data_IF_556375541237
#
_entry.id   IF_556375541237
#
_cell.length_a   1.000
_cell.length_b   1.000
_cell.length_c   1.000
_cell.angle_alpha   90.00
_cell.angle_beta   90.00
_cell.angle_gamma   90.00
#
_symmetry.space_group_name_H-M   'P 1'
#
loop_
_entity.id
_entity.type
_entity.pdbx_description
1 polymer ?
#
# COMPACT_ATOMS: atom_id res chain seq x y z
N UNK A 1 16.85 20.99 27.71
CA UNK A 1 16.81 19.02 28.35
C UNK A 1 15.09 18.95 27.57
N UNK A 2 15.17 17.76 26.80
CA UNK A 2 14.38 16.77 25.70
C UNK A 2 13.78 15.88 26.67
N UNK A 3 12.72 16.20 27.57
CA UNK A 3 12.47 14.54 28.44
C UNK A 3 12.23 13.34 27.12
N UNK A 4 12.94 13.02 28.25
CA UNK A 4 12.93 11.27 27.05
C UNK A 4 11.38 10.96 26.83
N UNK A 5 10.81 11.18 25.75
CA UNK A 5 9.48 10.96 24.91
C UNK A 5 9.79 9.42 24.54
N UNK A 6 8.90 8.32 25.11
CA UNK A 6 9.24 7.01 24.82
C UNK A 6 8.01 6.42 24.97
N UNK A 7 7.13 6.46 23.79
CA UNK A 7 6.04 5.87 23.55
C UNK A 7 5.72 4.12 22.87
N UNK A 8 5.14 3.37 23.39
CA UNK A 8 5.13 1.73 22.70
C UNK A 8 3.97 1.47 22.69
N UNK A 9 3.40 0.74 21.81
CA UNK A 9 2.16 0.24 21.32
C UNK A 9 2.12 -1.10 20.73
N UNK A 10 1.32 -1.90 20.90
CA UNK A 10 1.15 -3.00 20.02
C UNK A 10 0.04 -3.39 19.72
N UNK A 11 0.12 -4.06 17.95
CA UNK A 11 -1.21 -4.35 17.17
C UNK A 11 -0.78 -5.58 16.86
N UNK A 12 -1.97 -5.59 16.03
CA UNK A 12 -2.07 -7.12 15.27
C UNK A 12 -2.19 -6.93 13.75
N UNK A 13 -1.07 -7.57 13.05
CA UNK A 13 -1.11 -7.22 11.47
C UNK A 13 -2.35 -8.28 11.01
N UNK A 14 -3.75 -7.75 11.03
CA UNK A 14 -5.03 -8.79 11.30
C UNK A 14 -5.99 -8.34 9.66
N UNK A 15 -6.95 -8.60 9.32
CA UNK A 15 -7.29 -8.32 8.08
C UNK A 15 -8.27 -6.74 7.62
N UNK A 16 -8.50 -6.87 9.11
CA UNK A 16 -8.91 -5.09 9.44
C UNK A 16 -7.93 -4.03 8.89
N UNK A 17 -6.51 -4.56 9.58
CA UNK A 17 -5.65 -3.83 8.95
C UNK A 17 -4.99 -3.73 8.10
N UNK A 18 -5.13 -4.71 7.12
CA UNK A 18 -4.26 -4.88 6.06
C UNK A 18 -5.51 -4.11 4.88
N UNK A 19 -6.82 -4.42 5.65
CA UNK A 19 -7.66 -3.26 4.34
C UNK A 19 -7.35 -1.87 4.10
N UNK A 20 -7.33 -1.26 5.76
CA UNK A 20 -6.84 0.16 5.93
C UNK A 20 -5.83 -0.20 5.35
N UNK A 21 -4.66 -0.38 5.17
CA UNK A 21 -3.27 -0.20 4.90
C UNK A 21 -3.63 0.09 3.14
N UNK A 22 -4.63 -0.91 2.43
CA UNK A 22 -4.95 -1.24 1.16
C UNK A 22 -5.27 -0.15 1.23
N UNK A 23 -6.28 0.60 1.34
CA UNK A 23 -7.23 1.71 1.08
C UNK A 23 -6.74 3.00 1.25
N UNK A 24 -5.88 3.52 2.28
CA UNK A 24 -4.90 4.38 2.38
C UNK A 24 -3.60 4.70 1.57
N UNK A 25 -3.11 3.51 1.43
CA UNK A 25 -1.64 3.49 0.40
C UNK A 25 -1.92 3.31 -1.02
N UNK A 26 -3.31 2.62 -1.73
CA UNK A 26 -3.31 2.67 -2.71
C UNK A 26 -3.96 3.41 -3.28
N UNK A 27 -3.30 4.32 -4.26
CA UNK A 27 -3.95 4.97 -5.45
C UNK A 27 -5.15 4.47 -6.30
N UNK A 28 -6.16 4.37 -6.21
CA UNK A 28 -7.16 4.38 -7.36
C UNK A 28 -6.48 4.76 -8.51
N UNK A 29 -6.35 3.84 -9.74
CA UNK A 29 -6.09 4.06 -10.66
C UNK A 29 -7.69 4.83 -11.21
N UNK A 30 -7.87 5.87 -11.44
CA UNK A 30 -8.61 6.73 -12.25
C UNK A 30 -9.40 5.58 -13.07
N UNK A 31 -10.77 5.51 -13.15
CA UNK A 31 -11.89 5.65 -14.11
C UNK A 31 -11.25 6.27 -15.08
N UNK A 32 -11.21 6.34 -16.70
CA UNK A 32 -11.26 4.86 -17.34
C UNK A 32 -9.98 4.50 -17.86
N UNK A 33 -8.83 4.99 -17.61
CA UNK A 33 -7.32 4.84 -17.42
C UNK A 33 -7.26 3.22 -16.99
N UNK A 34 -7.66 2.96 -15.67
CA UNK A 34 -7.63 1.51 -15.20
C UNK A 34 -7.77 0.53 -16.38
N UNK A 35 -8.91 0.45 -17.04
CA UNK A 35 -9.38 -0.44 -17.81
C UNK A 35 -8.89 -0.17 -19.59
N UNK A 36 -8.09 1.04 -19.38
CA UNK A 36 -7.72 1.12 -21.09
C UNK A 36 -6.90 0.12 -22.00
N UNK A 37 -6.31 -0.59 -21.03
CA UNK A 37 -5.74 -1.99 -21.62
C UNK A 37 -6.45 -2.91 -22.38
N UNK A 38 -7.46 -3.17 -21.26
CA UNK A 38 -8.61 -4.06 -21.77
C UNK A 38 -9.31 -3.64 -22.72
N UNK A 39 -9.61 -2.36 -22.38
CA UNK A 39 -10.69 -2.16 -23.71
C UNK A 39 -9.70 -1.84 -25.10
N UNK A 40 -8.21 -1.62 -25.40
CA UNK A 40 -7.05 -2.00 -26.39
C UNK A 40 -7.36 -3.19 -27.03
N UNK A 41 -7.18 -4.13 -25.85
CA UNK A 41 -7.16 -5.44 -26.28
C UNK A 41 -8.81 -5.91 -27.04
N UNK A 42 -9.58 -4.98 -26.16
CA UNK A 42 -11.09 -5.83 -26.75
C UNK A 42 -11.08 -5.40 -28.01
N UNK A 43 -10.81 -3.99 -28.27
CA UNK A 43 -11.12 -3.35 -29.78
C UNK A 43 -10.17 -4.01 -30.73
N UNK A 44 -8.69 -4.43 -30.54
CA UNK A 44 -7.54 -5.32 -31.46
C UNK A 44 -7.87 -6.69 -31.45
N UNK A 45 -9.07 -7.45 -30.83
CA UNK A 45 -9.49 -8.67 -30.98
C UNK A 45 -10.85 -8.65 -32.07
N UNK A 46 -11.17 -7.32 -31.96
CA UNK A 46 -12.77 -7.43 -32.35
C UNK A 46 -12.33 -6.88 -34.02
N UNK A 47 -10.99 -5.92 -34.13
CA UNK A 47 -11.14 -5.92 -35.74
C UNK A 47 -10.33 -6.93 -36.45
N UNK A 48 -9.49 -7.98 -35.81
CA UNK A 48 -9.05 -9.18 -36.16
C UNK A 48 -9.89 -10.20 -36.75
N UNK A 49 -10.93 -9.90 -36.21
CA UNK A 49 -12.15 -11.26 -36.23
C UNK A 49 -13.14 -9.84 -37.38
N UNK A 50 -13.38 -9.37 -37.54
CA UNK A 50 -13.92 -8.63 -38.66
C UNK A 50 -13.65 -8.06 -39.77
N UNK A 51 -12.13 -7.72 -39.70
CA UNK A 51 -11.17 -7.58 -41.26
C UNK A 51 -10.76 -8.66 -41.90
N UNK A 52 -11.03 -10.29 -41.07
CA UNK A 52 -10.49 -11.41 -41.52
C UNK A 52 -9.08 -11.15 -42.03
N UNK A 53 -8.19 -10.16 -40.96
CA UNK A 53 -6.88 -10.26 -41.19
C UNK A 53 -5.90 -11.12 -40.91
N UNK A 54 -6.32 -12.03 -40.45
CA UNK A 54 -5.97 -13.56 -40.02
C UNK A 54 -6.57 -14.90 -40.42
N UNK A 55 -5.93 -15.85 -41.18
CA UNK A 55 -6.52 -17.07 -41.53
C UNK A 55 -7.39 -18.06 -40.86
N UNK A 56 -7.43 -17.81 -39.25
CA UNK A 56 -8.24 -18.30 -38.58
C UNK A 56 -8.38 -17.41 -37.21
N UNK A 57 -9.60 -17.38 -37.22
CA UNK A 57 -10.08 -16.43 -35.93
C UNK A 57 -9.48 -16.79 -34.51
N UNK A 58 -8.94 -17.53 -34.03
CA UNK A 58 -8.26 -18.09 -32.98
C UNK A 58 -7.46 -16.94 -31.99
N UNK A 59 -6.99 -15.87 -33.00
CA UNK A 59 -6.50 -14.84 -32.50
C UNK A 59 -6.87 -13.63 -32.33
N UNK A 60 -7.80 -13.69 -32.49
CA UNK A 60 -8.93 -12.13 -32.40
C UNK A 60 -9.74 -12.82 -30.99
N UNK A 61 -10.36 -14.17 -30.86
CA UNK A 61 -10.80 -14.65 -29.40
C UNK A 61 -9.41 -14.82 -28.46
N UNK A 62 -8.50 -14.90 -28.38
CA UNK A 62 -7.03 -14.96 -27.70
C UNK A 62 -7.40 -13.34 -26.82
N UNK A 63 -7.63 -12.03 -28.07
CA UNK A 63 -7.18 -10.49 -27.45
C UNK A 63 -8.47 -10.89 -26.75
N UNK A 64 -10.20 -11.00 -26.65
CA UNK A 64 -11.19 -10.71 -26.39
C UNK A 64 -10.86 -11.25 -24.74
N UNK A 65 -10.69 -12.60 -24.84
CA UNK A 65 -10.56 -13.48 -23.50
C UNK A 65 -9.40 -12.37 -22.67
N UNK A 66 -8.31 -12.14 -23.23
CA UNK A 66 -6.95 -11.71 -22.67
C UNK A 66 -7.94 -10.00 -22.10
N UNK A 67 -8.56 -9.12 -22.62
CA UNK A 67 -9.23 -7.98 -22.13
C UNK A 67 -10.54 -8.43 -20.87
N UNK A 68 -10.67 -9.00 -21.39
CA UNK A 68 -11.84 -9.82 -20.03
C UNK A 68 -10.72 -10.30 -18.89
N UNK A 69 -10.23 -10.71 -18.89
CA UNK A 69 -9.35 -11.15 -18.06
C UNK A 69 -8.62 -10.06 -17.67
N UNK A 70 -8.04 -8.78 -18.26
CA UNK A 70 -7.59 -7.50 -17.53
C UNK A 70 -8.86 -6.62 -17.07
N UNK A 71 -9.82 -6.75 -17.39
CA UNK A 71 -11.21 -6.09 -17.00
C UNK A 71 -11.15 -6.92 -15.19
N UNK A 72 -11.24 -7.87 -15.21
CA UNK A 72 -11.45 -8.99 -14.04
C UNK A 72 -10.08 -8.32 -13.23
N UNK A 73 -8.62 -8.42 -13.76
CA UNK A 73 -7.90 -8.18 -12.60
C UNK A 73 -7.48 -6.94 -12.13
N UNK A 74 -8.63 -5.52 -12.86
CA UNK A 74 -9.02 -4.54 -12.02
C UNK A 74 -9.51 -4.27 -11.27
N UNK A 75 -10.89 -4.95 -11.20
CA UNK A 75 -11.92 -5.00 -10.38
C UNK A 75 -11.76 -5.86 -9.24
N UNK A 76 -10.66 -7.24 -9.57
CA UNK A 76 -10.58 -8.05 -8.21
C UNK A 76 -9.07 -7.45 -7.22
N UNK A 77 -8.70 -6.47 -7.93
CA UNK A 77 -7.07 -6.37 -7.61
C UNK A 77 -7.00 -6.15 -5.97
N UNK A 78 -8.21 -5.01 -5.04
CA UNK A 78 -8.16 -4.82 -4.14
C UNK A 78 -8.34 -6.67 -2.97
N UNK A 79 -9.26 -7.18 -3.74
CA UNK A 79 -9.75 -8.82 -3.08
C UNK A 79 -8.34 -9.85 -3.73
N UNK A 80 -7.72 -9.51 -4.44
CA UNK A 80 -6.54 -9.97 -5.13
C UNK A 80 -5.24 -9.84 -4.00
N UNK A 81 -5.08 -8.53 -3.42
CA UNK A 81 -4.39 -7.96 -3.10
C UNK A 81 -4.52 -8.42 -0.97
N UNK A 82 -5.58 -8.49 -0.73
CA UNK A 82 -5.93 -8.99 0.79
C UNK A 82 -5.84 -10.25 0.99
N UNK A 83 -5.92 -10.88 -0.22
CA UNK A 83 -5.97 -12.70 0.13
C UNK A 83 -4.61 -12.89 0.31
N UNK A 84 -3.22 -12.35 -0.63
CA UNK A 84 -2.14 -12.39 -0.53
C UNK A 84 -1.46 -12.27 0.68
N UNK A 85 -2.26 -11.28 1.18
CA UNK A 85 -1.73 -10.57 2.68
C UNK A 85 -1.94 -11.80 3.34
N UNK A 86 -3.52 -12.48 3.19
CA UNK A 86 -3.88 -13.26 4.42
C UNK A 86 -3.06 -14.61 4.16
N UNK A 87 -2.57 -14.63 3.23
CA UNK A 87 -1.28 -16.40 2.98
C UNK A 87 -0.39 -15.99 3.70
N UNK A 88 -0.14 -14.56 3.46
CA UNK A 88 1.58 -14.05 4.03
C UNK A 88 1.79 -14.61 5.14
N UNK A 89 2.83 -14.82 5.80
CA UNK A 89 3.29 -15.24 7.38
C UNK A 89 3.12 -14.07 8.22
N UNK A 90 2.96 -13.52 7.53
CA UNK A 90 2.92 -12.08 8.84
C UNK A 90 1.76 -11.79 9.14
N UNK A 91 0.40 -12.30 8.38
CA UNK A 91 -0.29 -12.37 9.85
C UNK A 91 -0.99 -13.03 10.75
N UNK A 92 -1.54 -12.15 11.89
CA UNK A 92 -1.96 -12.71 12.79
C UNK A 92 0.04 -12.40 13.81
N UNK A 93 0.56 -11.95 13.26
CA UNK A 93 2.03 -11.44 13.56
C UNK A 93 1.71 -10.06 14.88
N UNK A 94 2.31 -10.12 16.05
CA UNK A 94 1.87 -8.90 17.23
C UNK A 94 3.58 -7.89 16.52
N UNK A 95 2.69 -6.73 16.14
CA UNK A 95 3.95 -5.61 15.74
C UNK A 95 3.99 -4.67 17.26
N UNK A 96 5.28 -4.75 17.93
CA UNK A 96 5.59 -3.40 18.69
C UNK A 96 6.31 -2.18 18.00
N UNK A 97 5.36 -1.13 18.37
CA UNK A 97 5.67 0.27 17.61
C UNK A 97 6.25 1.18 18.69
N UNK A 98 7.24 1.40 18.24
CA UNK A 98 7.77 2.65 19.55
C UNK A 98 8.67 3.97 18.97
N UNK A 99 8.35 4.80 19.33
CA UNK A 99 8.02 5.89 19.25
C UNK A 99 9.02 6.56 20.22
N UNK A 100 10.40 7.54 20.04
CA UNK A 100 11.25 8.30 21.15
C UNK A 100 11.95 9.33 20.02
N UNK A 101 12.56 9.93 21.00
CA UNK A 101 13.54 10.97 20.04
C UNK A 101 14.73 10.58 19.45
N UNK A 102 14.71 9.55 18.60
CA UNK A 102 15.97 9.32 18.05
C UNK A 102 15.32 8.68 16.32
N UNK A 103 14.01 8.14 16.41
CA UNK A 103 13.27 7.65 15.24
C UNK A 103 12.01 6.58 15.87
N UNK A 104 11.77 5.63 14.71
CA UNK A 104 10.34 4.81 15.38
C UNK A 104 11.22 3.61 15.30
N UNK A 105 11.06 2.94 16.03
CA UNK A 105 11.18 1.05 15.79
C UNK A 105 10.04 0.51 15.55
N UNK A 106 9.55 -0.68 14.81
CA UNK A 106 8.85 -1.43 14.85
C UNK A 106 9.21 -3.02 14.92
N UNK A 107 8.89 -3.96 15.54
CA UNK A 107 9.18 -5.09 16.12
C UNK A 107 7.98 -6.24 15.58
N UNK A 108 8.57 -7.11 14.47
CA UNK A 108 7.47 -7.72 14.45
C UNK A 108 7.96 -9.71 14.41
N UNK A 109 8.33 -10.37 14.87
CA UNK A 109 8.13 -11.46 14.81
C UNK A 109 10.00 -11.74 14.98
N UNK A 110 10.43 -11.82 13.58
CA UNK A 110 11.96 -11.77 12.98
C UNK A 110 12.38 -10.64 12.57
N UNK A 111 11.37 -9.21 12.01
CA UNK A 111 11.57 -8.49 11.80
C UNK A 111 12.03 -7.53 13.10
N UNK A 112 13.34 -6.36 13.33
CA UNK A 112 13.32 -5.90 13.95
C UNK A 112 14.15 -4.33 13.05
N UNK A 113 13.12 -3.28 12.85
CA UNK A 113 14.05 -2.24 12.30
C UNK A 113 13.37 -1.06 12.94
N UNK A 114 14.42 -0.55 13.43
CA UNK A 114 14.89 1.30 13.60
C UNK A 114 14.97 2.16 12.80
N UNK A 115 14.23 3.48 12.43
CA UNK A 115 14.07 3.91 11.40
C UNK A 115 14.45 5.65 12.14
N UNK A 116 15.56 6.36 11.78
CA UNK A 116 15.85 7.36 12.60
C UNK A 116 14.69 8.63 11.55
N UNK A 117 14.68 9.89 12.20
CA UNK A 117 13.34 10.41 11.80
C UNK A 117 14.41 11.37 10.33
N UNK A 118 15.51 11.10 10.79
CA UNK A 118 16.64 12.07 8.91
C UNK A 118 16.06 10.79 7.57
N UNK A 119 15.78 9.68 7.94
CA UNK A 119 15.70 8.44 7.33
C UNK A 119 14.34 8.25 6.60
N UNK A 120 13.59 9.21 6.99
CA UNK A 120 12.15 9.40 6.68
C UNK A 120 12.05 10.46 5.84
N UNK A 121 11.66 10.08 4.23
CA UNK A 121 11.92 11.31 3.85
C UNK A 121 10.69 12.15 3.56
N UNK A 122 9.19 11.56 4.15
CA UNK A 122 8.05 12.24 3.79
C UNK A 122 7.28 11.38 5.19
N UNK A 123 6.40 12.07 5.34
CA UNK A 123 5.13 11.84 7.07
C UNK A 123 4.23 12.35 6.12
N UNK A 124 3.04 11.29 5.42
CA UNK A 124 1.83 11.41 4.71
C UNK A 124 0.93 10.76 5.82
N UNK A 125 0.20 12.54 6.04
CA UNK A 125 -1.13 12.13 7.06
C UNK A 125 -2.20 11.26 6.40
N UNK A 126 -2.69 10.33 6.58
CA UNK A 126 -3.99 10.05 5.50
C UNK A 126 -5.11 10.31 6.74
N UNK A 127 -6.11 9.86 6.46
CA UNK A 127 -7.49 10.03 7.15
C UNK A 127 -7.58 9.41 8.50
N UNK A 128 -7.05 7.27 7.75
CA UNK A 128 -7.07 6.57 9.16
C UNK A 128 -5.58 6.26 9.82
N UNK A 129 -4.42 6.98 9.08
CA UNK A 129 -3.02 6.63 9.50
C UNK A 129 -1.83 7.34 9.21
N UNK A 130 -1.02 6.96 8.85
CA UNK A 130 0.26 7.79 8.24
C UNK A 130 1.14 6.62 7.80
N UNK A 131 1.57 7.44 6.69
CA UNK A 131 2.38 6.82 5.51
C UNK A 131 4.07 7.18 5.51
N UNK A 132 4.66 6.28 6.14
CA UNK A 132 6.07 7.02 6.20
C UNK A 132 6.75 6.77 5.03
N UNK A 133 7.09 7.52 3.84
CA UNK A 133 8.56 7.07 2.96
C UNK A 133 9.52 6.99 2.99
N UNK A 134 10.24 6.22 2.82
CA UNK A 134 11.50 5.57 2.98
C UNK A 134 12.03 5.53 1.59
N UNK A 135 12.17 6.65 1.14
CA UNK A 135 13.27 5.86 -0.63
C UNK A 135 12.15 5.73 -1.42
N UNK A 136 11.75 4.43 -1.61
CA UNK A 136 10.81 3.36 -2.81
C UNK A 136 9.72 2.74 -1.68
N UNK A 137 10.28 2.41 -0.87
CA UNK A 137 9.53 1.75 0.17
C UNK A 137 8.20 2.79 1.10
N UNK A 138 7.42 1.92 1.00
CA UNK A 138 6.27 2.93 2.27
C UNK A 138 5.89 1.92 3.23
N UNK A 139 6.16 2.67 4.90
CA UNK A 139 5.18 2.39 5.01
C UNK A 139 3.90 2.85 6.23
N UNK A 140 2.95 2.03 6.41
CA UNK A 140 1.68 2.26 6.91
C UNK A 140 1.73 2.48 8.36
N UNK A 141 1.12 3.37 9.56
CA UNK A 141 0.84 3.00 10.25
C UNK A 141 -0.63 3.69 11.45
N UNK A 142 -1.47 3.57 11.44
CA UNK A 142 -3.31 3.12 12.04
C UNK A 142 -2.98 4.34 13.13
N UNK A 143 -3.31 5.11 13.11
CA UNK A 143 -3.90 5.84 14.23
C UNK A 143 -4.53 5.25 15.06
N UNK A 144 -5.58 4.26 14.88
CA UNK A 144 -5.92 3.51 15.99
C UNK A 144 -4.80 3.11 17.01
N UNK A 145 -3.74 2.54 16.40
CA UNK A 145 -2.52 2.77 17.63
C UNK A 145 -1.98 3.34 18.53
N UNK A 146 -1.95 4.67 17.99
CA UNK A 146 -1.08 6.21 18.33
C UNK A 146 -2.43 7.11 19.39
N UNK A 147 -2.15 7.96 20.01
CA UNK A 147 -2.86 8.65 20.90
C UNK A 147 -1.98 9.92 20.15
N UNK A 148 -2.75 11.10 20.71
CA UNK A 148 -2.90 12.30 19.92
C UNK A 148 -1.43 13.19 20.15
N UNK A 149 -0.80 12.98 21.52
CA UNK A 149 0.55 13.23 21.84
C UNK A 149 1.17 12.81 21.03
N UNK A 150 1.45 11.45 21.20
CA UNK A 150 2.45 10.31 19.60
C UNK A 150 2.13 11.30 18.30
N UNK A 151 1.12 11.74 17.69
CA UNK A 151 0.92 12.28 16.37
C UNK A 151 1.96 13.37 16.33
N UNK A 152 1.47 14.43 18.01
CA UNK A 152 2.07 15.49 17.71
C UNK A 152 3.35 16.14 17.55
N UNK A 153 4.12 14.50 18.46
CA UNK A 153 5.29 14.41 18.35
C UNK A 153 5.55 13.97 17.21
N UNK A 154 5.46 12.64 16.83
CA UNK A 154 6.13 12.58 15.54
C UNK A 154 5.98 13.33 14.04
N UNK A 155 4.74 13.98 14.10
CA UNK A 155 5.14 15.71 13.58
C UNK A 155 5.91 16.79 13.46
N UNK A 156 6.25 17.20 14.70
CA UNK A 156 7.54 17.98 15.16
C UNK A 156 8.25 17.17 15.23
N UNK A 157 8.62 15.99 15.25
CA UNK A 157 10.12 15.50 15.55
C UNK A 157 10.44 15.44 14.08
N UNK A 158 9.75 14.65 12.78
CA UNK A 158 9.81 14.64 11.50
C UNK A 158 9.88 16.26 10.72
N UNK A 159 9.52 17.29 11.39
CA UNK A 159 8.78 18.75 10.71
C UNK A 159 11.16 19.44 10.87
N UNK A 160 11.22 19.03 12.72
CA UNK A 160 12.93 18.89 12.65
C UNK A 160 13.82 18.69 12.15
N UNK A 161 13.77 17.55 12.07
CA UNK A 161 14.73 16.66 11.02
C UNK A 161 15.12 17.37 9.54
N UNK A 162 14.04 17.55 9.30
CA UNK A 162 13.98 18.34 7.51
C UNK A 162 14.59 19.37 7.66
N UNK A 163 14.42 20.31 8.72
CA UNK A 163 15.28 21.90 9.07
C UNK A 163 16.91 21.47 9.35
N UNK A 164 17.13 21.01 9.69
CA UNK A 164 18.59 20.62 9.98
C UNK A 164 19.13 20.21 9.10
#
# INVERSE_FOLDING_TARGET
MSKDFEFTTEYILDKPFFAECYDQTSQPTKFPHAYLKGLLFLIFGVVLLEFELLPNGYVGWFFIVLSVIEACSVYFKRTWWLWRQTISSSRGSKVVFEVNADGVRYKSGKIDRSLAWNEIDQLEQTDLGFILHLGKQRQYISKSCLNEEVIAFMVKQHAASKAS
#
